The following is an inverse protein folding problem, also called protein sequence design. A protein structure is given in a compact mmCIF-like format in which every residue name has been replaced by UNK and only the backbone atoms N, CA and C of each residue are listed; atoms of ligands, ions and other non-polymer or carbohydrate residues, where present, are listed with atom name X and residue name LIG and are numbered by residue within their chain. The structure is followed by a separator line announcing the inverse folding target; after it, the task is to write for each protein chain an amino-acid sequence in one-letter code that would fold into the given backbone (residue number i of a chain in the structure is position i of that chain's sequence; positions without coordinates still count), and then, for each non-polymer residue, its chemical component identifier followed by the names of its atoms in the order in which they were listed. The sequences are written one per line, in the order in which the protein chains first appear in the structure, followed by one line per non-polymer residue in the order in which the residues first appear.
data_IF_738535129229
#
_entry.id   IF_738535129229
#
_cell.length_a   1.000
_cell.length_b   1.000
_cell.length_c   1.000
_cell.angle_alpha   90.00
_cell.angle_beta   90.00
_cell.angle_gamma   90.00
#
_symmetry.space_group_name_H-M   'P 1'
#
loop_
_entity.id
_entity.type
_entity.pdbx_description
1 polymer ?
#
# COMPACT_ATOMS: atom_id res chain seq x y z
N UNK A 1 7.02 15.11 -15.04
CA UNK A 1 5.79 14.89 -14.36
C UNK A 1 6.53 15.29 -12.59
N UNK A 2 5.33 16.35 -12.16
CA UNK A 2 6.36 16.48 -10.54
C UNK A 2 5.37 15.34 -9.22
N UNK A 3 6.56 14.44 -8.93
CA UNK A 3 6.08 12.92 -8.24
C UNK A 3 6.42 13.31 -6.40
N UNK A 4 5.17 12.87 -5.42
CA UNK A 4 6.02 12.86 -4.09
C UNK A 4 5.62 11.35 -4.37
N UNK A 5 6.83 10.82 -3.38
CA UNK A 5 6.49 9.19 -2.59
C UNK A 5 6.56 9.61 -1.30
N UNK A 6 5.22 8.86 -0.72
CA UNK A 6 5.10 8.60 0.80
C UNK A 6 4.73 7.26 1.32
N UNK A 7 5.27 7.73 2.83
CA UNK A 7 5.44 6.13 3.45
C UNK A 7 4.73 6.63 4.78
N UNK A 8 4.55 5.47 5.34
CA UNK A 8 4.64 5.32 6.86
C UNK A 8 4.98 4.21 7.40
N UNK A 9 5.10 4.03 9.04
CA UNK A 9 5.75 3.28 10.03
C UNK A 9 5.20 3.06 11.35
N UNK A 10 4.78 1.83 11.43
CA UNK A 10 4.72 1.51 13.13
C UNK A 10 5.58 2.38 13.78
N UNK A 11 5.05 2.74 14.99
CA UNK A 11 6.11 2.65 16.04
C UNK A 11 6.99 1.66 16.59
N UNK A 12 8.65 2.45 16.42
CA UNK A 12 9.39 1.09 17.36
C UNK A 12 9.90 -0.26 15.85
N UNK A 13 9.52 0.57 15.20
CA UNK A 13 9.62 -0.24 13.33
C UNK A 13 10.95 0.40 12.34
N UNK A 14 11.54 1.69 12.78
CA UNK A 14 12.16 2.41 12.19
C UNK A 14 13.35 1.70 12.09
N UNK A 15 13.79 1.36 12.89
CA UNK A 15 15.36 0.49 12.38
C UNK A 15 15.24 -1.22 12.08
N UNK A 16 14.03 -0.97 12.04
CA UNK A 16 13.87 -2.66 11.96
C UNK A 16 13.72 -3.01 10.41
N UNK A 17 12.92 -2.02 9.76
CA UNK A 17 12.87 -2.26 7.76
C UNK A 17 12.73 -0.94 7.13
N UNK A 18 11.85 0.16 8.03
CA UNK A 18 11.49 1.90 7.33
C UNK A 18 12.48 2.54 6.82
N UNK A 19 13.82 2.61 7.83
CA UNK A 19 14.97 3.27 7.79
C UNK A 19 15.34 2.95 6.41
N UNK A 20 15.86 1.20 6.15
CA UNK A 20 16.33 0.80 5.03
C UNK A 20 15.50 1.06 4.04
N UNK A 21 14.24 1.24 4.03
CA UNK A 21 12.91 1.20 2.59
C UNK A 21 13.40 3.09 2.35
N UNK A 22 13.28 3.69 3.40
CA UNK A 22 13.01 5.39 3.00
C UNK A 22 14.57 5.62 1.88
N UNK A 23 15.59 5.00 3.00
CA UNK A 23 17.41 5.05 2.70
C UNK A 23 17.43 4.69 0.69
N UNK A 24 17.14 3.64 0.73
CA UNK A 24 16.80 2.70 -0.74
C UNK A 24 16.22 3.80 -1.57
N UNK A 25 14.72 4.67 -1.22
CA UNK A 25 14.09 5.06 -2.28
C UNK A 25 15.22 6.50 -2.20
N UNK A 26 15.26 6.99 -1.27
CA UNK A 26 16.69 8.10 -1.76
C UNK A 26 17.60 8.17 -1.91
N UNK A 27 18.38 6.81 -2.79
CA UNK A 27 19.67 6.48 -3.03
C UNK A 27 19.31 6.44 -5.05
N UNK A 28 18.03 5.40 -4.69
CA UNK A 28 17.94 4.92 -6.47
C UNK A 28 16.56 5.69 -6.87
N UNK A 29 15.85 6.75 -6.45
CA UNK A 29 14.66 7.04 -7.36
C UNK A 29 15.72 8.56 -7.73
N UNK A 30 14.52 9.16 -8.61
CA UNK A 30 15.23 10.53 -9.36
C UNK A 30 15.40 11.29 -8.56
N UNK A 31 16.58 12.01 -8.97
CA UNK A 31 16.22 13.35 -8.34
C UNK A 31 15.11 14.30 -8.51
N UNK A 32 15.05 15.28 -7.41
CA UNK A 32 13.65 16.27 -7.51
C UNK A 32 12.48 15.15 -7.11
N UNK A 33 12.26 13.85 -6.88
CA UNK A 33 11.45 13.46 -6.21
C UNK A 33 11.08 13.52 -4.42
N UNK A 34 10.28 14.08 -4.67
CA UNK A 34 9.77 14.67 -2.57
C UNK A 34 9.62 12.91 -2.14
N UNK A 35 10.26 12.81 -1.16
CA UNK A 35 9.81 11.85 0.14
C UNK A 35 9.08 12.08 1.41
N UNK A 36 8.09 12.37 1.44
CA UNK A 36 7.34 12.35 3.22
C UNK A 36 7.49 10.92 3.84
N UNK A 37 7.78 10.88 5.01
CA UNK A 37 7.81 10.21 6.02
C UNK A 37 6.83 10.32 6.82
N UNK A 38 5.33 10.01 7.09
CA UNK A 38 5.01 10.17 8.53
C UNK A 38 4.91 9.44 9.63
N UNK A 39 4.91 9.25 10.58
CA UNK A 39 5.63 8.77 12.08
C UNK A 39 4.57 9.17 12.81
N UNK A 40 4.40 8.21 13.91
CA UNK A 40 3.31 8.83 15.08
C UNK A 40 4.19 8.69 16.33
N UNK A 41 3.78 9.83 17.30
CA UNK A 41 4.45 10.52 18.54
C UNK A 41 5.86 10.77 18.42
N UNK A 42 7.02 9.81 18.38
CA UNK A 42 8.41 10.01 18.43
C UNK A 42 9.16 10.44 16.63
N UNK A 43 9.72 11.40 16.21
CA UNK A 43 10.16 12.11 15.16
C UNK A 43 11.91 10.77 14.94
N UNK A 44 11.53 9.68 13.99
CA UNK A 44 13.07 9.23 13.96
C UNK A 44 14.09 9.86 13.83
N UNK A 45 15.23 9.54 14.84
CA UNK A 45 16.82 9.88 14.19
C UNK A 45 17.49 10.53 12.86
N UNK A 46 17.52 12.10 13.15
CA UNK A 46 17.59 12.33 11.62
C UNK A 46 18.89 12.70 10.71
N UNK A 47 18.35 11.75 10.27
CA UNK A 47 19.68 11.76 8.62
C UNK A 47 18.91 12.76 8.06
N UNK A 48 19.16 13.95 8.13
CA UNK A 48 18.71 15.12 7.09
C UNK A 48 19.10 14.81 5.66
N UNK A 49 18.12 15.18 4.74
CA UNK A 49 18.21 15.09 3.29
C UNK A 49 17.33 15.80 2.64
N UNK A 50 17.59 16.42 1.35
CA UNK A 50 16.59 17.85 1.07
C UNK A 50 15.72 16.94 0.52
N UNK A 51 15.67 16.10 -0.11
CA UNK A 51 14.12 15.56 -0.73
C UNK A 51 13.48 15.22 0.54
N UNK A 52 13.89 14.81 1.84
CA UNK A 52 12.66 14.15 3.01
C UNK A 52 12.41 15.26 4.02
N UNK A 53 10.70 14.73 3.90
CA UNK A 53 10.52 15.79 4.86
C UNK A 53 9.91 13.87 6.17
N UNK A 54 9.98 14.32 7.53
CA UNK A 54 8.71 13.76 8.43
C UNK A 54 7.30 14.70 8.75
N UNK A 55 6.75 14.00 8.87
CA UNK A 55 5.32 14.66 9.12
C UNK A 55 4.83 13.73 10.11
N UNK A 56 4.85 14.60 11.64
CA UNK A 56 3.97 13.50 12.41
C UNK A 56 2.23 13.82 11.91
N UNK A 57 2.30 12.62 12.39
CA UNK A 57 0.81 11.88 11.84
C UNK A 57 -0.63 12.25 12.03
N UNK A 58 -0.44 12.42 13.98
CA UNK A 58 -1.43 12.87 14.58
C UNK A 58 -1.47 14.65 14.85
N UNK A 59 -0.71 15.09 14.86
CA UNK A 59 -0.49 16.61 14.40
C UNK A 59 -1.37 17.01 13.01
N UNK A 60 -0.87 16.43 12.21
CA UNK A 60 -1.93 17.09 10.59
C UNK A 60 -3.20 16.55 10.41
N UNK A 61 -3.53 14.99 11.17
CA UNK A 61 -4.57 14.30 10.91
C UNK A 61 -5.43 14.13 12.84
N UNK A 62 -5.67 15.69 13.19
CA UNK A 62 -6.47 15.34 14.05
C UNK A 62 -8.14 14.16 14.18
N UNK A 63 -8.21 14.10 13.14
CA UNK A 63 -9.54 13.02 12.77
C UNK A 63 -9.03 11.88 13.03
N UNK A 64 -8.18 11.30 12.48
CA UNK A 64 -7.36 9.92 13.22
C UNK A 64 -7.30 9.88 14.58
N UNK A 65 -6.95 10.95 15.42
CA UNK A 65 -6.45 10.47 16.85
C UNK A 65 -8.18 10.52 17.68
N UNK A 66 -8.77 11.55 16.88
CA UNK A 66 -10.06 11.46 17.16
C UNK A 66 -10.41 9.57 17.35
N UNK A 67 -10.45 9.00 16.20
CA UNK A 67 -10.86 7.86 15.51
C UNK A 67 -10.33 6.66 16.25
N UNK A 68 -8.83 6.59 16.64
CA UNK A 68 -8.01 6.15 17.65
C UNK A 68 -8.67 6.05 18.90
N UNK A 69 -8.93 7.34 19.49
CA UNK A 69 -9.42 7.05 20.64
C UNK A 69 -10.95 7.00 21.11
N UNK A 70 -11.33 6.89 19.86
CA UNK A 70 -12.87 6.39 20.07
C UNK A 70 -13.12 4.83 20.02
N UNK A 71 -12.05 4.35 19.46
CA UNK A 71 -12.03 2.90 18.81
C UNK A 71 -11.28 2.38 19.97
N UNK A 72 -10.11 3.11 20.83
CA UNK A 72 -9.05 2.40 21.59
C UNK A 72 -9.10 1.02 22.60
N UNK A 73 -10.45 1.47 22.80
CA UNK A 73 -10.70 -0.32 23.91
C UNK A 73 -11.69 -0.90 22.83
N UNK A 74 -12.19 -1.09 21.67
CA UNK A 74 -12.78 -2.12 20.81
C UNK A 74 -11.48 -3.09 20.39
N UNK A 75 -11.26 -4.27 21.05
CA UNK A 75 -10.74 -5.43 20.40
C UNK A 75 -10.52 -5.76 19.52
N UNK A 76 -11.59 -5.65 18.75
CA UNK A 76 -11.75 -6.16 17.01
C UNK A 76 -11.17 -5.17 16.49
N UNK A 77 -11.29 -4.31 16.24
CA UNK A 77 -10.78 -2.70 15.37
C UNK A 77 -9.60 -2.81 15.97
N UNK A 78 -9.10 -3.11 17.02
CA UNK A 78 -7.49 -2.86 17.42
C UNK A 78 -7.06 -4.44 16.91
N UNK A 79 -7.60 -5.45 16.26
CA UNK A 79 -6.96 -6.26 15.43
C UNK A 79 -6.51 -7.61 16.97
N UNK A 80 -7.08 -7.45 17.75
CA UNK A 80 -6.54 -8.24 19.14
C UNK A 80 -7.66 -9.41 19.39
N UNK A 81 -9.02 -9.82 18.61
CA UNK A 81 -9.98 -10.62 18.64
C UNK A 81 -10.71 -10.66 17.39
N UNK A 82 -10.46 -11.95 17.03
CA UNK A 82 -11.27 -12.75 15.67
C UNK A 82 -13.14 -12.36 16.25
N UNK A 83 -13.65 -12.97 17.67
CA UNK A 83 -14.93 -12.52 17.78
C UNK A 83 -15.60 -12.02 18.36
N UNK A 84 -16.24 -11.36 18.10
CA UNK A 84 -17.85 -10.45 18.92
C UNK A 84 -18.30 -10.58 19.98
N UNK A 85 -17.99 -10.61 21.11
CA UNK A 85 -19.00 -11.02 22.10
C UNK A 85 -20.21 -10.66 21.72
N UNK A 86 -21.21 -12.00 21.88
CA UNK A 86 -22.36 -12.44 21.66
C UNK A 86 -22.94 -12.16 19.82
N UNK A 87 -21.73 -12.40 19.20
CA UNK A 87 -21.78 -12.96 17.74
C UNK A 87 -20.92 -13.12 16.99
N UNK A 88 -21.26 -14.26 16.07
CA UNK A 88 -19.77 -14.40 15.19
C UNK A 88 -20.14 -13.52 14.16
N UNK A 89 -18.80 -12.93 13.89
CA UNK A 89 -18.38 -12.67 12.67
C UNK A 89 -17.64 -13.33 12.13
N UNK A 90 -18.80 -13.67 10.87
CA UNK A 90 -18.48 -14.44 10.00
C UNK A 90 -17.26 -14.02 9.08
N UNK A 91 -16.38 -15.52 9.31
CA UNK A 91 -15.09 -15.42 8.70
C UNK A 91 -15.97 -15.04 7.32
N UNK A 92 -14.94 -14.07 6.24
CA UNK A 92 -15.67 -14.43 4.62
C UNK A 92 -15.63 -15.55 4.34
N UNK A 93 -16.25 -16.08 3.61
CA UNK A 93 -16.40 -17.19 3.14
C UNK A 93 -15.47 -17.59 1.99
N UNK A 94 -14.95 -16.35 1.17
CA UNK A 94 -13.58 -16.17 0.60
C UNK A 94 -12.79 -16.60 0.97
N UNK A 95 -12.18 -17.89 1.10
CA UNK A 95 -10.86 -18.73 1.05
C UNK A 95 -10.50 -18.95 1.84
N UNK A 96 -11.47 -19.19 2.57
CA UNK A 96 -10.15 -20.62 3.91
C UNK A 96 -8.93 -20.53 4.46
N UNK A 97 -8.83 -19.73 4.33
CA UNK A 97 -7.02 -19.18 5.07
C UNK A 97 -7.71 -19.08 6.79
N UNK A 98 -7.50 -20.10 7.73
CA UNK A 98 -7.08 -19.80 9.24
C UNK A 98 -6.11 -18.90 8.72
N UNK A 99 -6.47 -17.62 9.17
CA UNK A 99 -5.01 -16.21 9.51
C UNK A 99 -4.58 -15.93 10.17
N UNK A 100 -4.84 -16.90 11.53
CA UNK A 100 -4.03 -17.18 12.57
C UNK A 100 -4.76 -16.19 13.53
N UNK A 101 -4.38 -15.98 14.90
CA UNK A 101 -4.87 -15.21 16.24
C UNK A 101 -4.41 -13.66 15.86
N UNK A 102 -5.04 -12.99 15.98
CA UNK A 102 -5.22 -11.61 15.98
C UNK A 102 -5.44 -11.49 13.83
N UNK A 103 -6.77 -11.54 13.91
CA UNK A 103 -7.36 -11.16 12.90
C UNK A 103 -7.15 -9.77 12.02
N UNK A 104 -5.99 -9.46 11.29
CA UNK A 104 -5.33 -7.87 10.40
C UNK A 104 -6.58 -7.50 9.60
N UNK A 105 -7.55 -8.91 9.57
CA UNK A 105 -9.01 -8.43 8.58
C UNK A 105 -9.74 -7.08 9.37
N UNK A 106 -9.73 -7.44 10.49
CA UNK A 106 -10.89 -6.10 10.88
C UNK A 106 -9.53 -4.93 12.15
N UNK A 107 -8.76 -4.87 11.60
CA UNK A 107 -7.37 -4.10 12.76
C UNK A 107 -7.68 -2.57 11.56
N UNK A 108 -8.85 -2.15 12.19
CA UNK A 108 -9.51 -0.72 11.75
C UNK A 108 -8.45 0.37 12.03
N UNK A 109 -7.88 0.01 13.47
CA UNK A 109 -7.48 1.39 14.09
C UNK A 109 -6.04 1.24 13.64
N UNK A 110 -5.02 0.43 13.25
CA UNK A 110 -3.79 0.39 12.89
C UNK A 110 -3.96 0.96 11.44
N UNK A 111 -4.78 0.36 10.25
CA UNK A 111 -5.06 0.64 8.88
C UNK A 111 -5.98 1.92 8.55
N UNK A 112 -6.11 2.36 9.74
CA UNK A 112 -6.51 4.03 9.51
C UNK A 112 -5.13 4.63 9.44
N UNK A 113 -4.15 4.70 9.73
CA UNK A 113 -2.92 5.43 9.32
C UNK A 113 -3.02 5.59 8.07
N UNK A 114 -3.32 4.50 7.25
CA UNK A 114 -2.34 4.51 6.00
C UNK A 114 -3.22 5.41 5.24
N UNK A 115 -4.58 5.21 5.56
CA UNK A 115 -5.50 6.45 5.07
C UNK A 115 -5.34 7.66 5.31
N UNK A 116 -5.16 8.23 6.56
CA UNK A 116 -4.88 9.46 6.57
C UNK A 116 -3.78 9.82 6.32
N UNK A 117 -2.99 9.29 6.21
CA UNK A 117 -1.44 9.99 5.31
C UNK A 117 -1.82 10.00 3.78
N UNK A 118 -2.44 8.65 3.57
CA UNK A 118 -2.87 8.93 1.76
C UNK A 118 -3.68 10.32 1.52
N UNK A 119 -4.73 10.41 2.29
CA UNK A 119 -5.41 11.80 2.31
C UNK A 119 -4.95 13.12 2.70
N UNK A 120 -4.39 13.14 3.44
CA UNK A 120 -3.38 14.10 3.72
C UNK A 120 -2.25 14.48 2.78
N UNK A 121 -1.78 13.36 1.90
CA UNK A 121 -0.59 13.58 1.29
C UNK A 121 -1.15 14.05 0.15
N UNK A 122 -2.60 13.76 -0.40
CA UNK A 122 -3.29 13.79 -1.90
C UNK A 122 -3.62 15.33 -1.50
N UNK A 123 -4.48 16.07 -0.61
CA UNK A 123 -5.26 17.43 -0.10
C UNK A 123 -3.59 18.27 -0.28
N UNK A 124 -2.63 18.06 0.55
CA UNK A 124 -1.54 19.03 0.44
C UNK A 124 -0.58 19.34 -0.67
N UNK A 125 -0.64 18.19 -1.49
CA UNK A 125 0.37 17.87 -2.83
C UNK A 125 -0.49 18.43 -4.02
N UNK A 126 -2.02 18.47 -4.03
CA UNK A 126 -2.74 19.85 -4.95
C UNK A 126 -2.59 20.83 -5.02
N UNK A 127 -2.40 21.47 -3.48
CA UNK A 127 -2.06 22.53 -3.24
C UNK A 127 -0.75 22.95 -3.70
N UNK A 128 0.03 22.06 -3.84
CA UNK A 128 2.01 22.85 -4.27
C UNK A 128 1.87 22.05 -5.54
N UNK A 129 0.71 21.96 -6.34
CA UNK A 129 0.90 21.68 -7.82
C UNK A 129 2.33 20.13 -8.10
N UNK A 130 1.76 19.46 -7.37
CA UNK A 130 2.03 17.96 -7.46
C UNK A 130 1.06 17.28 -8.28
N UNK A 131 2.15 16.38 -9.60
CA UNK A 131 1.01 15.60 -10.62
C UNK A 131 0.70 14.44 -9.87
N UNK A 132 0.92 13.64 -8.93
CA UNK A 132 0.94 12.04 -8.82
C UNK A 132 1.47 12.06 -7.40
N UNK A 133 0.79 11.43 -6.65
CA UNK A 133 1.16 10.96 -4.91
C UNK A 133 1.93 9.16 -5.02
N UNK A 134 2.70 8.58 -4.72
CA UNK A 134 3.12 7.07 -4.91
C UNK A 134 3.22 7.04 -3.54
N UNK A 135 2.14 6.27 -2.57
CA UNK A 135 2.63 5.17 -1.73
C UNK A 135 3.29 4.21 -1.64
N UNK A 136 4.36 3.99 -0.74
CA UNK A 136 4.99 2.99 -0.40
C UNK A 136 4.63 2.12 0.98
N UNK A 137 4.84 0.95 0.75
CA UNK A 137 4.90 -0.12 2.19
C UNK A 137 6.35 0.36 3.24
N UNK A 138 6.68 0.52 4.46
CA UNK A 138 8.21 0.90 4.78
C UNK A 138 8.67 -0.13 4.81
N UNK A 139 7.74 -1.28 4.23
CA UNK A 139 8.68 -2.75 4.12
C UNK A 139 9.33 -3.12 2.66
N UNK A 140 9.26 -1.94 1.98
CA UNK A 140 10.08 -1.84 0.61
C UNK A 140 11.23 -1.74 0.49
N UNK A 141 11.97 -2.13 -0.67
CA UNK A 141 13.08 -2.07 -0.65
C UNK A 141 13.51 -1.94 -2.47
N UNK A 142 14.23 -0.86 -2.68
CA UNK A 142 14.37 -0.02 -4.14
C UNK A 142 15.75 -0.98 -3.85
N UNK A 143 16.20 -2.04 -5.08
CA UNK A 143 17.17 -2.36 -5.16
C UNK A 143 18.62 -2.01 -6.08
N UNK A 144 17.76 -0.79 -7.05
CA UNK A 144 18.57 -0.61 -8.24
C UNK A 144 18.02 0.58 -8.57
N UNK A 145 18.75 1.85 -9.25
CA UNK A 145 17.91 3.15 -10.15
C UNK A 145 16.57 2.67 -10.55
N UNK A 146 15.62 3.82 -10.31
CA UNK A 146 14.26 3.62 -11.35
C UNK A 146 14.62 4.71 -12.45
N UNK A 147 14.12 4.42 -13.53
CA UNK A 147 14.19 5.32 -14.29
C UNK A 147 12.84 6.23 -14.44
N UNK A 148 13.53 7.32 -14.92
CA UNK A 148 12.04 8.21 -14.54
C UNK A 148 10.59 8.15 -14.80
N UNK A 149 11.23 8.03 -16.47
CA UNK A 149 9.59 7.39 -17.97
C UNK A 149 9.36 6.49 -16.77
N UNK A 150 9.97 4.91 -16.19
CA UNK A 150 9.24 3.99 -15.56
C UNK A 150 8.06 4.72 -14.83
N UNK A 151 8.55 5.41 -13.62
CA UNK A 151 7.47 6.13 -12.84
C UNK A 151 6.52 7.18 -13.34
N UNK A 152 6.83 7.58 -14.62
CA UNK A 152 5.40 8.79 -15.20
C UNK A 152 5.09 7.55 -15.72
N UNK A 153 5.26 6.47 -16.15
CA UNK A 153 4.15 5.43 -16.76
C UNK A 153 3.38 4.31 -15.80
N UNK A 154 3.73 4.66 -15.02
CA UNK A 154 2.92 4.05 -13.78
C UNK A 154 2.25 5.21 -13.31
N UNK A 155 2.22 6.25 -13.95
CA UNK A 155 0.37 7.31 -13.45
C UNK A 155 0.06 7.90 -14.80
N UNK A 156 -0.56 7.14 -15.40
CA UNK A 156 -1.37 7.35 -16.59
C UNK A 156 -2.47 8.44 -16.74
N UNK A 157 -1.99 9.40 -17.87
CA UNK A 157 -3.28 10.80 -17.14
C UNK A 157 -4.95 10.42 -17.55
N UNK A 158 -4.95 9.16 -18.07
CA UNK A 158 -6.52 9.34 -18.15
C UNK A 158 -7.08 7.80 -16.97
N UNK A 159 -5.79 7.84 -15.85
CA UNK A 159 -7.19 6.90 -15.10
C UNK A 159 -6.53 7.58 -13.09
N UNK A 160 -7.37 7.31 -13.07
CA UNK A 160 -7.10 8.44 -11.49
C UNK A 160 -5.94 7.02 -10.34
N UNK A 161 -6.35 6.09 -10.66
CA UNK A 161 -5.37 5.01 -9.78
C UNK A 161 -4.45 3.92 -10.64
N UNK A 162 -3.33 3.84 -10.06
CA UNK A 162 -2.09 2.67 -10.58
C UNK A 162 -2.12 1.74 -9.18
N UNK A 163 -1.94 0.90 -9.56
CA UNK A 163 -2.15 -0.44 -8.31
C UNK A 163 -2.26 -1.68 -8.86
N UNK A 164 -1.37 -2.53 -7.71
CA UNK A 164 -1.62 -4.30 -8.03
C UNK A 164 -2.83 -4.71 -7.68
N UNK A 165 -3.59 -4.97 -8.76
CA UNK A 165 -4.66 -6.14 -9.14
C UNK A 165 -4.54 -7.08 -8.71
N UNK A 166 -5.13 -8.14 -7.60
CA UNK A 166 -5.73 -9.51 -7.96
C UNK A 166 -7.49 -10.25 -8.32
N UNK A 167 -8.36 -8.95 -8.93
CA UNK A 167 -9.33 -9.70 -9.32
C UNK A 167 -9.16 -10.00 -10.44
N UNK A 168 -10.43 -11.28 -10.49
CA UNK A 168 -10.13 -11.76 -12.38
C UNK A 168 -11.52 -10.70 -11.97
N UNK A 169 -11.54 -10.07 -12.74
CA UNK A 169 -13.10 -9.47 -13.15
C UNK A 169 -13.91 -10.54 -14.09
N UNK A 170 -13.63 -11.43 -14.54
CA UNK A 170 -14.72 -12.46 -15.74
C UNK A 170 -15.31 -13.71 -14.44
N UNK A 171 -14.31 -13.44 -13.44
CA UNK A 171 -14.77 -14.63 -12.47
C UNK A 171 -15.86 -14.78 -11.46
N UNK A 172 -16.16 -13.08 -11.19
CA UNK A 172 -16.68 -13.16 -9.93
C UNK A 172 -16.32 -13.26 -8.70
N UNK A 173 -15.22 -13.97 -8.50
CA UNK A 173 -14.58 -14.94 -7.94
C UNK A 173 -14.21 -14.32 -6.54
N UNK A 174 -14.58 -12.73 -5.72
CA UNK A 174 -14.79 -12.28 -4.90
C UNK A 174 -13.76 -12.37 -3.40
N UNK A 175 -12.67 -12.51 -4.24
CA UNK A 175 -11.47 -12.59 -3.06
C UNK A 175 -10.17 -12.74 -3.13
N UNK A 176 -9.86 -11.50 -3.54
CA UNK A 176 -8.67 -11.25 -3.51
C UNK A 176 -8.41 -9.69 -4.24
N UNK A 177 -8.02 -8.85 -3.13
CA UNK A 177 -7.69 -7.63 -2.80
C UNK A 177 -6.57 -6.98 -3.46
N UNK A 178 -6.82 -5.72 -3.93
CA UNK A 178 -5.29 -5.41 -4.54
C UNK A 178 -4.20 -5.58 -3.42
N UNK A 179 -3.00 -5.49 -3.99
CA UNK A 179 -1.71 -5.40 -3.10
C UNK A 179 -1.42 -3.77 -2.94
N UNK A 180 -1.44 -3.80 -1.67
CA UNK A 180 -1.62 -2.30 -1.40
C UNK A 180 0.01 -1.72 -0.67
N UNK A 181 0.98 -2.31 -0.96
CA UNK A 181 2.32 -2.15 -0.83
C UNK A 181 2.58 -1.00 -1.91
N UNK A 182 2.13 -0.80 -3.19
CA UNK A 182 2.48 -0.05 -3.86
C UNK A 182 1.19 0.74 -4.51
N UNK A 183 0.62 1.71 -4.29
CA UNK A 183 -0.13 2.57 -5.17
C UNK A 183 -0.38 4.20 -5.65
N UNK A 184 -0.11 4.28 -6.98
CA UNK A 184 0.10 5.55 -7.65
C UNK A 184 -1.53 6.45 -7.48
N UNK A 185 -1.45 7.67 -7.15
CA UNK A 185 -2.81 8.46 -7.46
C UNK A 185 -2.36 9.42 -8.11
N UNK A 186 -2.90 9.81 -9.11
CA UNK A 186 -3.20 11.01 -10.41
C UNK A 186 -3.83 12.12 -9.34
N UNK A 187 -3.08 13.03 -9.03
CA UNK A 187 -3.55 14.10 -8.50
C UNK A 187 -3.94 15.58 -9.65
N UNK A 188 -4.10 15.19 -11.34
CA UNK A 188 -4.68 15.52 -12.24
C UNK A 188 -6.18 15.14 -12.47
N UNK A 189 -6.62 13.83 -11.84
CA UNK A 189 -8.01 13.25 -11.69
C UNK A 189 -8.73 13.69 -11.20
N UNK A 190 -10.11 14.34 -12.02
CA UNK A 190 -11.05 15.50 -11.69
C UNK A 190 -11.78 14.57 -10.00
N UNK A 191 -11.52 13.48 -9.99
CA UNK A 191 -12.06 12.32 -8.64
C UNK A 191 -11.62 12.24 -7.92
N UNK A 192 -10.56 12.43 -7.62
CA UNK A 192 -9.13 12.00 -6.65
C UNK A 192 -9.31 12.71 -5.93
N UNK A 193 -9.98 13.74 -5.60
CA UNK A 193 -10.77 14.62 -4.42
C UNK A 193 -11.39 14.03 -3.48
N UNK A 194 -12.32 13.68 -4.21
CA UNK A 194 -13.55 12.79 -3.84
C UNK A 194 -13.44 11.88 -3.65
N UNK A 195 -12.56 10.64 -4.02
CA UNK A 195 -11.97 9.55 -3.71
C UNK A 195 -11.28 9.98 -2.37
N UNK A 196 -10.66 10.52 -1.76
CA UNK A 196 -9.57 11.03 -1.04
C UNK A 196 -10.63 11.37 0.51
N UNK A 197 -11.74 12.15 -0.03
CA UNK A 197 -12.27 12.63 0.84
C UNK A 197 -13.72 11.31 1.43
N UNK A 198 -14.16 10.72 1.02
CA UNK A 198 -15.00 9.58 0.75
C UNK A 198 -14.36 8.75 1.30
N UNK A 199 -12.84 8.07 1.53
CA UNK A 199 -12.11 7.16 2.35
C UNK A 199 -11.79 7.80 3.60
N UNK A 200 -11.66 8.66 3.90
CA UNK A 200 -11.40 9.73 4.95
C UNK A 200 -12.47 9.33 5.64
N UNK A 201 -13.87 9.50 5.08
CA UNK A 201 -15.38 9.58 5.61
C UNK A 201 -15.76 8.48 6.36
N UNK A 202 -15.20 7.55 5.81
CA UNK A 202 -15.82 5.54 6.16
C UNK A 202 -14.85 5.57 7.57
N UNK A 203 -13.61 6.23 7.64
CA UNK A 203 -13.58 6.29 9.44
C UNK A 203 -13.88 7.38 10.27
N UNK A 204 -14.30 8.55 10.09
CA UNK A 204 -14.48 9.69 10.28
C UNK A 204 -15.89 9.60 10.73
N UNK A 205 -16.81 8.64 10.09
CA UNK A 205 -18.27 8.44 10.17
C UNK A 205 -18.82 7.19 11.03
N UNK A 206 -17.52 6.61 11.19
CA UNK A 206 -17.25 4.79 11.37
C UNK A 206 -18.43 3.75 10.63
N UNK A 207 -18.51 4.01 9.05
CA UNK A 207 -18.84 3.64 8.08
C UNK A 207 -18.21 2.23 8.35
N UNK A 208 -17.03 2.46 7.63
CA UNK A 208 -15.90 1.19 8.01
C UNK A 208 -16.55 0.03 8.74
N UNK A 209 -16.83 0.45 9.19
CA UNK A 209 -17.60 -0.71 10.54
C UNK A 209 -18.43 -1.95 9.71
N UNK A 210 -19.32 -1.16 8.72
CA UNK A 210 -20.02 -1.64 7.73
C UNK A 210 -19.85 -2.36 7.15
N UNK A 211 -18.98 -2.41 6.41
CA UNK A 211 -18.14 -3.13 5.59
C UNK A 211 -17.13 -4.94 7.06
N UNK A 212 -16.96 -5.46 5.22
CA UNK A 212 -17.17 -6.94 5.65
C UNK A 212 -16.06 -7.37 6.06
N UNK A 213 -14.73 -6.53 5.83
CA UNK A 213 -13.68 -6.23 6.47
C UNK A 213 -12.76 -4.93 6.41
N UNK A 214 -11.69 -4.45 7.60
CA UNK A 214 -11.46 -3.04 7.32
C UNK A 214 -10.25 -2.95 7.66
N UNK A 215 -9.02 -4.06 6.52
CA UNK A 215 -8.03 -3.60 6.39
C UNK A 215 -7.71 -2.86 4.88
N UNK A 216 -6.64 -2.41 5.16
CA UNK A 216 -6.29 -1.30 3.73
C UNK A 216 -6.85 -1.95 2.61
N UNK A 217 -6.35 -3.08 2.06
CA UNK A 217 -6.93 -3.74 0.97
C UNK A 217 -8.48 -3.91 0.62
N UNK A 218 -9.00 -4.30 1.55
CA UNK A 218 -10.34 -4.37 1.39
C UNK A 218 -11.44 -3.27 1.81
N UNK A 219 -10.82 -1.99 2.05
CA UNK A 219 -11.28 -0.78 2.07
C UNK A 219 -11.22 -0.29 0.83
N UNK A 220 -9.66 0.13 0.14
CA UNK A 220 -9.15 0.35 -0.59
C UNK A 220 -9.98 -0.26 -1.69
N UNK A 221 -10.18 -1.87 -1.87
CA UNK A 221 -10.96 -2.41 -2.87
C UNK A 221 -11.96 -1.89 -3.46
N UNK A 222 -12.89 -1.28 -1.70
CA UNK A 222 -14.18 -1.54 -1.78
C UNK A 222 -14.48 -0.30 -2.87
N UNK A 223 -13.52 0.34 -2.22
CA UNK A 223 -13.89 1.93 -2.91
C UNK A 223 -13.74 2.40 -4.07
N UNK A 224 -12.76 1.90 -4.57
CA UNK A 224 -12.06 1.76 -5.93
C UNK A 224 -13.21 1.24 -6.53
N UNK A 225 -13.88 -0.09 -6.52
CA UNK A 225 -14.78 -0.74 -7.34
C UNK A 225 -16.01 0.31 -7.25
N UNK A 226 -16.50 1.07 -6.12
CA UNK A 226 -17.08 1.92 -6.34
C UNK A 226 -17.01 2.95 -7.79
N UNK A 227 -15.83 3.70 -7.57
CA UNK A 227 -15.34 4.47 -8.51
C UNK A 227 -15.45 3.80 -10.13
N UNK A 228 -15.36 2.94 -10.25
CA UNK A 228 -14.91 1.82 -11.62
C UNK A 228 -16.31 1.57 -11.81
N UNK A 229 -17.26 0.89 -10.97
CA UNK A 229 -18.63 0.29 -11.47
C UNK A 229 -19.50 1.38 -11.73
N UNK A 230 -19.59 2.57 -10.69
CA UNK A 230 -20.72 3.44 -10.87
C UNK A 230 -20.55 4.64 -11.26
N UNK A 231 -18.99 5.30 -11.46
CA UNK A 231 -18.61 6.24 -12.25
C UNK A 231 -17.53 6.44 -13.34
N UNK A 232 -17.70 5.09 -13.88
CA UNK A 232 -17.05 4.92 -15.33
C UNK A 232 -15.14 5.27 -14.66
N UNK A 233 -15.16 5.40 -13.78
CA UNK A 233 -13.01 6.16 -13.21
C UNK A 233 -13.03 5.22 -14.05
N UNK A 234 -11.73 5.31 -15.05
CA UNK A 234 -10.52 4.55 -15.12
C UNK A 234 -9.35 4.08 -14.09
N UNK A 235 -9.00 2.91 -14.35
CA UNK A 235 -7.69 2.54 -13.13
C UNK A 235 -6.80 1.59 -14.38
N UNK A 236 -5.27 2.13 -13.48
CA UNK A 236 -4.54 1.30 -14.35
C UNK A 236 -4.15 0.00 -13.26
N UNK A 237 -4.44 -0.74 -13.64
CA UNK A 237 -4.03 -2.51 -12.65
C UNK A 237 -2.71 -2.99 -13.47
N UNK A 238 -1.55 -2.86 -12.79
CA UNK A 238 -0.22 -3.53 -13.16
C UNK A 238 -0.24 -4.84 -12.48
N UNK A 239 -1.16 -5.36 -11.82
CA UNK A 239 -1.12 -6.71 -11.20
C UNK A 239 -2.13 -7.77 -12.39
N UNK A 240 -2.94 -8.12 -12.01
CA UNK A 240 -3.98 -9.06 -13.13
C UNK A 240 -4.36 -8.44 -13.81
N UNK A 241 -4.35 -7.44 -15.03
CA UNK A 241 -4.57 -7.10 -16.11
C UNK A 241 -3.24 -7.40 -16.42
N UNK A 242 -2.01 -7.26 -16.32
CA UNK A 242 -0.96 -8.07 -16.89
C UNK A 242 -0.42 -8.89 -17.01
N UNK A 243 -1.36 -10.07 -16.19
CA UNK A 243 -1.17 -11.26 -16.52
C UNK A 243 -0.45 -11.58 -15.30
N UNK A 244 -0.13 -10.62 -14.53
CA UNK A 244 0.56 -11.33 -12.94
C UNK A 244 -0.32 -12.19 -12.19
N UNK A 245 0.10 -13.63 -12.11
CA UNK A 245 -0.25 -14.63 -11.32
C UNK A 245 0.69 -14.84 -10.47
N UNK A 246 0.87 -14.60 -9.52
CA UNK A 246 1.58 -15.01 -8.04
C UNK A 246 1.35 -14.92 -6.85
N UNK A 247 1.84 -15.84 -5.75
CA UNK A 247 1.26 -15.75 -4.64
C UNK A 247 2.03 -13.68 -3.94
N UNK A 248 3.04 -13.20 -4.97
CA UNK A 248 3.64 -12.43 -4.56
C UNK A 248 3.61 -11.31 -5.80
N UNK A 249 2.63 -10.93 -5.89
CA UNK A 249 1.70 -9.98 -6.95
C UNK A 249 3.11 -9.04 -7.04
N UNK A 250 3.74 -8.18 -5.98
CA UNK A 250 4.63 -7.14 -6.07
C UNK A 250 5.71 -7.16 -7.00
N UNK A 251 6.12 -8.35 -6.68
CA UNK A 251 7.35 -8.71 -7.30
C UNK A 251 8.08 -10.01 -8.61
N UNK A 252 6.18 -9.99 -8.85
CA UNK A 252 6.02 -10.44 -10.33
C UNK A 252 5.63 -9.67 -11.51
N UNK A 253 5.08 -8.51 -10.72
CA UNK A 253 5.03 -7.14 -11.77
C UNK A 253 6.05 -6.24 -12.14
N UNK A 254 6.27 -5.43 -12.92
CA UNK A 254 6.85 -4.71 -13.55
C UNK A 254 7.71 -3.60 -12.36
N UNK A 255 7.07 -3.49 -11.39
CA UNK A 255 7.72 -3.12 -10.08
C UNK A 255 8.92 -3.72 -9.90
N UNK A 256 8.61 -5.20 -9.91
CA UNK A 256 9.60 -6.42 -9.12
C UNK A 256 11.52 -6.39 -9.76
N UNK A 257 11.02 -5.18 -11.01
CA UNK A 257 12.37 -4.98 -12.00
C UNK A 257 13.15 -3.78 -10.93
N UNK A 258 12.69 -3.37 -10.08
CA UNK A 258 13.78 -2.30 -8.88
C UNK A 258 13.15 -2.41 -7.52
N UNK A 259 12.32 -3.08 -7.00
CA UNK A 259 11.76 -2.97 -5.63
C UNK A 259 11.46 -4.33 -5.15
N UNK A 260 11.82 -4.88 -4.19
CA UNK A 260 11.48 -5.53 -3.28
C UNK A 260 10.42 -5.73 -2.47
N UNK A 261 9.20 -6.39 -2.06
CA UNK A 261 8.20 -6.19 -0.64
C UNK A 261 8.75 -6.98 -0.09
N UNK A 262 8.83 -7.07 1.77
CA UNK A 262 9.43 -7.44 2.44
C UNK A 262 8.14 -8.08 3.19
N UNK A 263 7.27 -7.91 2.70
CA UNK A 263 6.02 -8.82 3.59
C UNK A 263 6.15 -9.52 4.67
N UNK A 264 6.04 -9.85 5.61
CA UNK A 264 5.91 -11.29 6.73
C UNK A 264 7.63 -11.41 7.00
N UNK A 265 7.83 -12.63 6.90
CA UNK A 265 9.09 -13.09 6.94
C UNK A 265 9.97 -12.78 6.67
N UNK A 266 9.73 -12.35 5.37
CA UNK A 266 10.79 -11.60 4.48
C UNK A 266 11.75 -10.61 4.93
N UNK A 267 11.16 -9.69 5.90
CA UNK A 267 11.59 -9.06 6.80
C UNK A 267 12.83 -9.28 7.29
N UNK A 268 12.88 -10.78 8.05
CA UNK A 268 13.93 -11.02 8.99
C UNK A 268 14.65 -11.69 7.56
N UNK A 269 14.60 -11.90 6.62
CA UNK A 269 15.26 -12.20 5.40
C UNK A 269 16.19 -11.13 5.10
N UNK A 270 15.65 -9.94 4.69
CA UNK A 270 16.10 -9.13 4.25
C UNK A 270 15.46 -9.10 2.48
N UNK A 271 14.73 -9.80 1.62
CA UNK A 271 14.71 -10.25 0.44
C UNK A 271 13.22 -10.88 0.09
N UNK A 272 12.93 -11.38 -0.84
CA UNK A 272 11.95 -12.27 -0.97
C UNK A 272 12.86 -13.40 -1.53
N UNK A 273 11.44 -14.60 -1.81
CA UNK A 273 12.80 -15.49 -2.32
C UNK A 273 12.09 -16.71 -3.36
N UNK A 274 12.92 -17.50 -3.56
CA UNK A 274 12.93 -18.24 -5.12
C UNK A 274 11.54 -18.22 -5.21
N UNK A 275 10.84 -19.19 -4.47
CA UNK A 275 9.51 -19.58 -4.75
C UNK A 275 8.27 -18.39 -4.32
N UNK A 276 8.50 -17.08 -4.23
CA UNK A 276 7.96 -16.08 -4.46
C UNK A 276 7.54 -15.46 -5.60
N UNK A 277 8.30 -16.03 -6.57
CA UNK A 277 8.45 -15.91 -8.02
C UNK A 277 7.77 -17.30 -9.21
N UNK A 278 6.73 -16.69 -9.50
CA UNK A 278 6.38 -17.82 -11.16
C UNK A 278 6.59 -17.45 -12.30
N UNK A 279 7.20 -18.77 -12.85
CA UNK A 279 7.22 -18.25 -14.64
C UNK A 279 5.97 -17.84 -15.20
N UNK A 280 5.65 -16.37 -15.80
CA UNK A 280 4.53 -16.29 -16.64
C UNK A 280 5.00 -16.52 -17.50
N UNK A 281 4.31 -17.02 -18.50
CA UNK A 281 4.24 -17.03 -20.32
C UNK A 281 3.64 -15.80 -20.71
N UNK A 282 4.42 -15.03 -21.25
CA UNK A 282 4.23 -13.79 -21.75
C UNK A 282 3.86 -12.30 -20.94
N UNK A 283 4.57 -12.31 -19.75
CA UNK A 283 4.74 -11.11 -19.55
C UNK A 283 6.65 -10.42 -19.36
N UNK A 284 6.64 -9.43 -19.54
CA UNK A 284 8.09 -8.39 -19.64
C UNK A 284 8.73 -8.69 -18.82
N UNK A 285 8.10 -9.10 -17.69
CA UNK A 285 8.79 -9.97 -16.27
C UNK A 285 9.44 -10.65 -16.29
N UNK A 286 9.48 -11.84 -17.37
CA UNK A 286 9.96 -12.92 -17.37
C UNK A 286 10.52 -13.83 -16.79
N UNK A 287 11.97 -12.33 -17.44
CA UNK A 287 13.51 -12.49 -16.61
C UNK A 287 14.01 -12.00 -15.70
N UNK A 288 13.07 -11.88 -14.33
CA UNK A 288 13.11 -11.19 -13.37
C UNK A 288 14.15 -12.20 -12.65
N UNK A 289 14.09 -13.44 -12.49
CA UNK A 289 15.25 -14.26 -11.88
C UNK A 289 16.73 -14.05 -12.64
N UNK A 290 17.09 -13.40 -13.58
CA UNK A 290 17.98 -13.30 -14.57
C UNK A 290 18.50 -12.01 -13.64
N UNK A 291 17.95 -10.70 -13.18
CA UNK A 291 18.52 -9.72 -12.57
C UNK A 291 19.66 -10.36 -11.22
N UNK A 292 20.82 -9.54 -11.14
CA UNK A 292 21.74 -9.89 -10.40
C UNK A 292 21.02 -10.25 -8.55
N UNK A 293 19.97 -9.39 -8.49
CA UNK A 293 19.70 -8.93 -6.75
C UNK A 293 18.76 -10.32 -7.08
N UNK A 294 18.12 -10.93 -8.00
CA UNK A 294 17.38 -11.87 -7.78
C UNK A 294 17.77 -13.23 -7.63
N UNK A 295 18.79 -13.30 -8.44
CA UNK A 295 19.88 -14.12 -8.52
C UNK A 295 20.45 -14.80 -7.24
N UNK A 296 20.88 -13.95 -6.24
CA UNK A 296 21.28 -14.10 -4.76
C UNK A 296 20.82 -14.16 -3.82
N UNK A 297 19.35 -14.83 -4.14
CA UNK A 297 18.35 -14.66 -3.03
C UNK A 297 18.45 -16.51 -2.63
N UNK A 298 18.03 -16.64 -1.63
CA UNK A 298 18.17 -17.93 -0.83
C UNK A 298 16.63 -18.60 -1.83
N UNK A 299 16.83 -20.28 -2.03
CA UNK A 299 15.42 -20.79 -2.76
C UNK A 299 14.44 -20.74 -2.27
N UNK A 300 14.43 -20.77 -0.90
CA UNK A 300 12.88 -20.97 0.09
C UNK A 300 13.22 -20.38 1.97
N UNK A 301 12.18 -20.04 1.62
CA UNK A 301 11.53 -19.50 2.91
C UNK A 301 10.56 -20.56 3.45
N UNK A 302 11.44 -21.68 4.61
CA UNK A 302 11.14 -22.71 5.04
C UNK A 302 9.65 -22.03 6.41
#
# INVERSE_FOLDING_TARGET
MKIKVITSYKPGTWEQYAEKSVRSVLENWPEGIAVNVYYEGQEPDNHWHPRKKYIDLHNVQPNLVTFKERHKNDPVANGELQEIPGGVRRLPEAGGMDRGKGSFLWDSVRFANKVFCVTHAIKTSIEKDYDCVIWLDADTYTFRPIPRDFLENLCPNNSMLTYLGRENPQLNDGGKYPECGFVCYNLRHPEIQNFARNWEELYTSDSVFKLLEWHDSYVFWHLSKIYRTEKNVAVNDIGYWKGVKGHHVFVNSELGLYIDHLKGKRKKLGSSAKNDFRPQKNSETQNLTQLDYWKQIPPTLK
#
